data_IF_691207946094
#
_entry.id   IF_691207946094
#
_cell.length_a   1.000
_cell.length_b   1.000
_cell.length_c   1.000
_cell.angle_alpha   90.00
_cell.angle_beta   90.00
_cell.angle_gamma   90.00
#
_symmetry.space_group_name_H-M   'P 1'
#
loop_
_entity.id
_entity.type
_entity.pdbx_description
1 polymer ?
#
# COMPACT_ATOMS: atom_id res chain seq x y z
N UNK A 1 6.76 6.48 28.67
CA UNK A 1 6.47 6.08 27.32
C UNK A 1 7.41 5.16 26.95
N UNK A 2 8.35 3.50 27.25
CA UNK A 2 9.55 3.29 26.96
C UNK A 2 9.24 3.18 25.56
N UNK A 3 10.21 4.24 24.88
CA UNK A 3 10.74 3.75 23.78
C UNK A 3 11.01 2.25 23.21
N UNK A 4 10.09 1.74 21.89
CA UNK A 4 10.64 0.13 21.47
C UNK A 4 11.90 0.09 20.96
N UNK A 5 13.15 0.13 21.51
CA UNK A 5 14.20 -0.24 20.71
C UNK A 5 14.78 -1.82 20.05
N UNK A 6 14.49 -1.30 18.41
CA UNK A 6 14.80 -2.96 17.73
C UNK A 6 15.07 -2.65 16.53
N UNK A 7 16.37 -3.48 16.45
CA UNK A 7 17.23 -3.92 15.11
C UNK A 7 16.46 -3.88 13.76
N UNK A 8 15.24 -4.45 14.20
CA UNK A 8 14.77 -5.30 13.12
C UNK A 8 13.16 -4.46 12.44
N UNK A 9 13.04 -3.92 11.55
CA UNK A 9 11.07 -3.88 12.08
C UNK A 9 10.59 -4.41 10.46
N UNK A 10 9.50 -5.00 10.61
CA UNK A 10 8.74 -6.06 9.80
C UNK A 10 7.56 -5.40 9.86
N UNK A 11 7.31 -4.79 8.55
CA UNK A 11 6.30 -4.00 8.14
C UNK A 11 5.55 -4.92 7.19
N UNK A 12 4.56 -5.58 8.17
CA UNK A 12 3.36 -6.67 7.76
C UNK A 12 2.78 -5.78 7.25
N UNK A 13 2.60 -5.82 5.78
CA UNK A 13 1.27 -5.13 5.02
C UNK A 13 0.66 -6.87 5.52
N UNK A 14 0.17 -6.88 7.14
CA UNK A 14 -0.55 -8.34 6.87
C UNK A 14 -2.28 -8.26 5.57
N UNK A 15 -2.29 -9.04 5.14
CA UNK A 15 -3.33 -9.66 4.37
C UNK A 15 -4.71 -9.04 4.88
N UNK A 16 -5.66 -8.46 4.74
CA UNK A 16 -6.88 -7.54 4.66
C UNK A 16 -7.27 -8.59 5.77
N UNK A 17 -7.76 -8.77 6.71
CA UNK A 17 -8.89 -9.10 7.34
C UNK A 17 -10.26 -8.35 6.83
N UNK A 18 -11.09 -8.95 5.79
CA UNK A 18 -12.04 -8.26 5.75
C UNK A 18 -12.75 -8.78 6.14
N UNK A 19 -14.23 -8.54 6.86
CA UNK A 19 -15.26 -8.89 7.66
C UNK A 19 -16.02 -10.63 6.70
N UNK A 20 -16.20 -10.93 7.43
CA UNK A 20 -17.02 -12.12 7.31
C UNK A 20 -18.16 -12.43 6.37
N UNK A 21 -18.37 -11.31 5.43
CA UNK A 21 -19.57 -11.40 4.73
C UNK A 21 -19.40 -11.04 3.55
N UNK A 22 -18.51 -10.77 2.91
CA UNK A 22 -17.99 -10.62 1.52
C UNK A 22 -17.30 -11.82 0.95
N UNK A 23 -17.28 -12.06 0.00
CA UNK A 23 -17.73 -13.64 -0.93
C UNK A 23 -16.08 -13.13 -1.05
N UNK A 24 -14.73 -14.01 -0.51
CA UNK A 24 -14.25 -13.68 -0.89
C UNK A 24 -13.75 -14.73 -2.81
N UNK A 25 -13.45 -13.39 -3.35
CA UNK A 25 -12.71 -13.68 -4.33
C UNK A 25 -11.57 -14.32 -4.45
N UNK A 26 -11.50 -15.61 -4.80
CA UNK A 26 -10.26 -16.58 -4.17
C UNK A 26 -8.68 -16.56 -4.95
N UNK A 27 -9.05 -15.33 -5.79
CA UNK A 27 -7.81 -14.52 -6.54
C UNK A 27 -6.63 -13.64 -5.66
N UNK A 28 -7.66 -12.91 -4.46
CA UNK A 28 -7.12 -12.17 -4.06
C UNK A 28 -5.92 -12.18 -2.56
N UNK A 29 -5.78 -13.91 -2.35
CA UNK A 29 -4.88 -14.14 -1.38
C UNK A 29 -4.02 -13.91 -1.33
N UNK A 30 -3.09 -13.89 -2.13
CA UNK A 30 -1.80 -13.11 -2.44
C UNK A 30 -1.36 -12.17 -3.25
N UNK A 31 -1.61 -11.22 -3.06
CA UNK A 31 -1.38 -10.39 -4.19
C UNK A 31 0.34 -9.30 -4.02
N UNK A 32 1.49 -9.89 -4.64
CA UNK A 32 2.61 -9.35 -4.46
C UNK A 32 2.12 -7.73 -5.26
N UNK A 33 2.24 -6.86 -4.69
CA UNK A 33 1.52 -5.59 -5.35
C UNK A 33 3.22 -4.86 -5.84
N UNK A 34 4.45 -5.76 -6.22
CA UNK A 34 5.79 -5.26 -6.81
C UNK A 34 5.07 -3.96 -7.62
N UNK A 35 4.45 -2.95 -7.55
CA UNK A 35 4.22 -1.49 -8.69
C UNK A 35 6.08 -1.42 -8.96
N UNK A 36 6.33 -0.64 -9.66
CA UNK A 36 8.00 0.66 -9.66
C UNK A 36 7.39 1.55 -9.09
N UNK A 37 8.54 2.51 -8.05
CA UNK A 37 8.28 3.49 -7.92
C UNK A 37 7.94 4.51 -9.11
N UNK A 38 8.97 4.34 -10.14
CA UNK A 38 8.18 5.09 -11.29
C UNK A 38 7.15 4.85 -11.96
N UNK A 39 6.13 3.87 -11.86
CA UNK A 39 5.11 3.42 -12.34
C UNK A 39 4.08 4.67 -11.05
N UNK A 40 4.28 4.19 -9.90
CA UNK A 40 3.18 4.59 -8.63
C UNK A 40 3.39 6.10 -9.44
N UNK A 41 4.69 6.87 -8.93
CA UNK A 41 5.21 8.18 -9.02
C UNK A 41 4.15 9.07 -10.57
N UNK A 42 4.52 8.42 -11.57
CA UNK A 42 3.78 8.87 -12.84
C UNK A 42 2.09 8.93 -12.91
N UNK A 43 1.73 7.49 -12.22
CA UNK A 43 0.25 7.52 -12.34
C UNK A 43 -0.43 8.62 -11.38
N UNK A 44 0.34 8.69 -9.86
CA UNK A 44 0.13 9.85 -9.41
C UNK A 44 -0.25 10.92 -9.11
N UNK A 45 1.54 11.58 -10.47
CA UNK A 45 1.15 12.64 -10.63
C UNK A 45 -0.46 13.22 -11.91
N UNK A 46 -0.51 12.02 -12.59
CA UNK A 46 -1.67 12.20 -13.42
C UNK A 46 -3.03 12.43 -12.75
N UNK A 47 -3.30 11.59 -11.64
CA UNK A 47 -4.79 11.76 -10.78
C UNK A 47 -4.35 12.84 -9.82
N UNK A 48 -3.17 13.53 -9.98
CA UNK A 48 -3.18 15.02 -8.94
C UNK A 48 -3.45 15.73 -9.37
N UNK A 49 -2.85 16.00 -11.08
CA UNK A 49 -3.27 16.88 -12.10
C UNK A 49 -4.36 17.33 -12.46
N UNK A 50 -5.32 16.20 -12.40
CA UNK A 50 -6.41 15.64 -13.28
C UNK A 50 -7.42 15.57 -11.95
N UNK A 51 -7.32 16.20 -10.80
CA UNK A 51 -8.34 16.32 -9.58
C UNK A 51 -8.90 17.59 -9.58
N UNK A 52 -10.47 16.85 -9.55
CA UNK A 52 -11.62 18.35 -10.09
C UNK A 52 -11.80 18.78 -11.57
N UNK A 53 -10.99 17.45 -12.34
CA UNK A 53 -11.67 17.96 -13.86
C UNK A 53 -12.18 16.69 -13.87
N UNK A 54 -12.66 16.64 -15.22
CA UNK A 54 -13.51 15.66 -15.92
C UNK A 54 -12.95 13.86 -16.05
N UNK A 55 -11.25 14.67 -16.46
CA UNK A 55 -10.76 13.09 -16.40
C UNK A 55 -10.19 12.78 -15.09
N UNK A 56 -10.74 13.31 -13.48
CA UNK A 56 -10.35 12.40 -12.34
C UNK A 56 -10.69 11.39 -12.77
N UNK A 57 -9.70 10.77 -11.59
CA UNK A 57 -9.84 9.20 -11.41
C UNK A 57 -9.32 8.55 -10.17
N UNK A 58 -9.77 7.38 -9.43
CA UNK A 58 -9.06 7.15 -8.52
C UNK A 58 -7.99 6.13 -9.06
N UNK A 59 -6.70 6.68 -8.02
CA UNK A 59 -5.38 6.11 -7.93
C UNK A 59 -4.68 4.52 -8.01
N UNK A 60 -6.15 4.13 -7.23
CA UNK A 60 -5.69 3.03 -7.45
C UNK A 60 -6.31 2.31 -9.12
N UNK A 61 -7.13 2.43 -9.60
CA UNK A 61 -7.71 2.55 -11.07
C UNK A 61 -6.89 2.65 -12.14
N UNK A 62 -6.05 3.35 -11.76
CA UNK A 62 -5.19 4.21 -12.52
C UNK A 62 -3.97 2.83 -12.65
N UNK A 63 -3.20 2.11 -11.02
CA UNK A 63 -2.86 1.48 -11.23
C UNK A 63 -3.19 -0.13 -11.51
N UNK A 64 -4.02 -0.37 -11.62
CA UNK A 64 -5.15 -1.30 -11.63
C UNK A 64 -5.06 -1.66 -14.01
N UNK A 65 -5.12 -0.34 -13.75
CA UNK A 65 -4.87 -0.44 -15.61
C UNK A 65 -3.83 -0.82 -16.18
N UNK A 66 -2.84 -0.66 -15.54
CA UNK A 66 -0.75 -0.26 -16.10
C UNK A 66 -0.77 -1.82 -15.52
N UNK A 67 -1.51 -2.66 -14.11
CA UNK A 67 -1.13 -4.06 -13.72
C UNK A 67 -1.80 -4.67 -14.70
N UNK A 68 -2.92 -4.45 -15.66
CA UNK A 68 -4.14 -5.08 -16.68
C UNK A 68 -3.02 -5.28 -17.55
N UNK A 69 -2.46 -4.28 -18.13
CA UNK A 69 -1.59 -4.06 -19.38
C UNK A 69 0.20 -4.84 -19.34
N UNK A 70 0.43 -4.97 -18.57
CA UNK A 70 1.80 -5.05 -18.20
C UNK A 70 1.72 -6.49 -17.46
N UNK A 71 0.70 -7.29 -17.24
CA UNK A 71 0.65 -8.78 -16.59
C UNK A 71 1.25 -8.17 -15.14
N UNK A 72 0.70 -7.34 -14.57
CA UNK A 72 1.13 -7.21 -13.12
C UNK A 72 2.87 -6.90 -13.04
N UNK A 73 3.61 -6.87 -14.31
CA UNK A 73 5.30 -7.28 -14.83
C UNK A 73 5.79 -5.74 -14.47
N UNK A 74 5.58 -4.54 -13.71
CA UNK A 74 5.96 -2.99 -13.52
C UNK A 74 7.68 -3.09 -14.52
N UNK A 75 8.03 -2.38 -15.22
CA UNK A 75 9.32 -1.88 -15.48
C UNK A 75 9.35 -0.89 -16.39
N UNK A 76 10.59 -0.24 -17.04
CA UNK A 76 10.35 0.87 -17.48
C UNK A 76 9.78 1.22 -19.09
N UNK A 77 9.02 -0.14 -19.25
CA UNK A 77 8.15 0.00 -20.76
C UNK A 77 6.51 0.41 -20.55
N UNK A 78 6.31 0.44 -19.13
CA UNK A 78 5.08 1.08 -18.62
C UNK A 78 4.80 2.32 -19.38
N UNK A 79 5.61 3.04 -19.59
CA UNK A 79 5.18 4.78 -19.85
C UNK A 79 4.39 4.91 -20.65
N UNK A 80 4.28 3.84 -21.94
CA UNK A 80 3.34 3.53 -23.08
C UNK A 80 1.64 3.04 -22.23
N UNK A 81 1.49 2.32 -21.20
CA UNK A 81 0.41 2.04 -20.82
C UNK A 81 0.01 3.01 -19.92
N UNK A 82 0.86 4.25 -19.26
CA UNK A 82 0.86 5.11 -18.80
C UNK A 82 0.08 6.39 -19.34
N UNK A 83 0.64 6.44 -20.80
CA UNK A 83 0.13 7.47 -21.56
C UNK A 83 -1.35 6.76 -21.94
N UNK A 84 -1.42 5.84 -22.80
CA UNK A 84 -2.80 5.31 -22.99
C UNK A 84 -4.13 5.39 -22.07
N UNK A 85 -3.78 5.19 -20.71
CA UNK A 85 -4.35 5.31 -19.58
C UNK A 85 -4.55 6.95 -18.94
N UNK A 86 -3.86 7.80 -19.74
CA UNK A 86 -3.63 9.26 -19.36
C UNK A 86 -4.83 9.10 -20.85
N UNK A 87 -5.06 9.01 -21.87
CA UNK A 87 -5.84 9.19 -22.48
C UNK A 87 -7.22 8.57 -22.58
N UNK A 88 -7.32 7.57 -21.80
CA UNK A 88 -8.51 7.08 -21.29
C UNK A 88 -9.50 7.59 -20.34
N UNK A 89 -8.12 8.77 -19.17
CA UNK A 89 -8.51 9.08 -18.78
C UNK A 89 -9.25 10.77 -18.70
N UNK A 90 -8.83 11.19 -20.21
CA UNK A 90 -9.85 12.44 -20.61
C UNK A 90 -10.46 12.25 -21.12
N UNK A 91 -11.22 10.93 -21.61
CA UNK A 91 -12.28 10.42 -21.82
C UNK A 91 -13.25 10.36 -20.85
N UNK A 92 -13.23 10.13 -19.47
CA UNK A 92 -13.60 10.60 -17.93
C UNK A 92 -13.81 8.06 -18.11
N UNK A 93 -12.98 7.60 -18.62
CA UNK A 93 -13.32 6.30 -18.70
C UNK A 93 -11.52 5.78 -18.26
N UNK A 94 -10.59 6.20 -17.37
CA UNK A 94 -9.28 5.57 -17.48
C UNK A 94 -9.08 4.01 -17.77
N UNK A 95 -10.69 3.23 -16.99
CA UNK A 95 -9.90 1.77 -17.90
C UNK A 95 -10.11 1.40 -19.48
N UNK A 96 -11.30 2.65 -19.76
CA UNK A 96 -11.23 2.21 -21.21
C UNK A 96 -12.10 0.93 -22.15
N UNK A 97 -11.45 0.51 -22.41
CA UNK A 97 -12.08 -0.94 -23.13
C UNK A 97 -11.78 -1.77 -22.60
N UNK A 98 -10.93 -1.51 -21.23
CA UNK A 98 -10.82 -2.84 -20.00
C UNK A 98 -11.54 -2.64 -19.52
N UNK A 99 -13.02 -1.87 -19.08
CA UNK A 99 -13.75 -1.86 -18.00
C UNK A 99 -14.09 -3.31 -17.22
N UNK A 100 -14.99 -4.06 -18.27
CA UNK A 100 -15.18 -5.60 -18.34
C UNK A 100 -14.27 -6.82 -18.29
N UNK A 101 -12.94 -6.33 -18.33
CA UNK A 101 -12.09 -7.29 -18.39
C UNK A 101 -11.89 -7.50 -16.85
N UNK A 102 -12.14 -9.19 -16.71
CA UNK A 102 -11.84 -9.46 -15.85
C UNK A 102 -10.85 -9.31 -14.61
N UNK A 103 -9.42 -9.30 -15.77
CA UNK A 103 -7.91 -9.06 -15.06
C UNK A 103 -7.66 -7.52 -14.44
N UNK A 104 -8.85 -6.57 -15.23
CA UNK A 104 -9.05 -5.29 -14.90
C UNK A 104 -9.55 -5.44 -13.66
N UNK A 105 -10.75 -5.63 -13.07
CA UNK A 105 -11.51 -6.00 -11.63
C UNK A 105 -10.80 -6.46 -11.02
N UNK A 106 -10.16 -7.57 -11.06
CA UNK A 106 -9.23 -8.46 -10.18
C UNK A 106 -8.19 -7.17 -9.74
N UNK A 107 -7.35 -6.41 -10.82
CA UNK A 107 -6.39 -5.62 -9.80
C UNK A 107 -6.77 -4.39 -9.82
N UNK A 108 -8.29 -3.92 -9.93
CA UNK A 108 -8.74 -3.12 -9.14
C UNK A 108 -9.05 -3.15 -7.48
N UNK A 109 -9.53 -4.33 -7.82
CA UNK A 109 -10.07 -4.89 -6.34
C UNK A 109 -8.98 -4.74 -5.29
N UNK A 110 -7.69 -5.64 -5.96
CA UNK A 110 -6.75 -5.67 -5.13
C UNK A 110 -5.80 -4.55 -4.91
N UNK A 111 -5.47 -3.80 -5.99
CA UNK A 111 -4.85 -2.33 -5.37
C UNK A 111 -5.99 -1.44 -4.44
N UNK A 112 -7.29 -1.36 -5.37
CA UNK A 112 -8.33 -1.17 -4.20
C UNK A 112 -7.90 -0.66 -2.85
N UNK A 113 -8.23 -2.31 -2.19
CA UNK A 113 -8.07 -2.70 -0.77
C UNK A 113 -6.60 -2.28 -0.20
N UNK A 114 -5.47 -2.26 -1.19
CA UNK A 114 -4.00 -1.19 -0.37
C UNK A 114 -4.32 -0.01 -0.69
N UNK A 115 -4.49 0.63 -1.67
CA UNK A 115 -4.51 2.16 -1.69
C UNK A 115 -5.53 2.76 -1.73
N UNK A 116 -7.02 2.45 -1.45
CA UNK A 116 -7.97 3.25 -1.05
C UNK A 116 -7.33 4.07 -0.11
N UNK A 117 -7.52 5.59 0.37
CA UNK A 117 -8.02 6.44 1.12
C UNK A 117 -5.76 6.61 0.84
N UNK A 118 -5.09 6.11 0.72
CA UNK A 118 -3.50 6.09 0.23
C UNK A 118 -2.98 7.63 -0.43
N UNK A 119 -4.31 8.04 -1.44
CA UNK A 119 -4.15 9.32 -2.01
C UNK A 119 -5.80 9.99 -2.22
N UNK A 120 -5.85 10.71 -1.28
CA UNK A 120 -6.85 11.69 -1.46
C UNK A 120 -6.81 13.22 -0.96
N UNK A 121 -8.07 13.95 -0.74
CA UNK A 121 -8.02 15.22 0.26
C UNK A 121 -7.49 14.93 2.02
N UNK A 122 -6.36 15.91 1.96
CA UNK A 122 -6.22 16.02 3.71
C UNK A 122 -5.96 17.47 4.13
N UNK A 123 -6.19 17.64 5.47
CA UNK A 123 -5.77 18.82 5.88
C UNK A 123 -4.88 18.57 7.16
N UNK A 124 -4.05 20.08 7.44
CA UNK A 124 -2.75 19.45 8.16
C UNK A 124 -3.45 20.48 9.11
N UNK A 125 -3.81 19.81 10.51
CA UNK A 125 -4.31 19.94 11.85
C UNK A 125 -3.92 21.35 12.31
N UNK A 126 -2.35 21.45 12.20
CA UNK A 126 -1.72 22.58 12.63
C UNK A 126 -2.11 24.11 11.97
N UNK A 127 -2.56 23.89 10.76
CA UNK A 127 -2.46 24.69 9.99
C UNK A 127 -3.68 25.28 9.58
N UNK A 128 -4.75 24.39 9.31
CA UNK A 128 -5.78 24.12 8.35
C UNK A 128 -5.53 24.45 6.91
N UNK A 129 -4.88 23.74 6.36
CA UNK A 129 -3.86 24.01 4.94
C UNK A 129 -4.41 22.38 4.71
N UNK A 130 -5.69 22.69 3.41
CA UNK A 130 -6.13 21.45 2.72
C UNK A 130 -5.15 21.45 1.54
N UNK A 131 -5.42 19.85 1.27
CA UNK A 131 -4.33 19.39 -0.18
C UNK A 131 -4.80 18.10 -0.20
N UNK A 132 -4.28 17.53 -1.93
CA UNK A 132 -4.73 16.70 -2.39
C UNK A 132 -3.47 16.01 -2.19
N UNK A 133 -3.29 14.82 -2.47
CA UNK A 133 -2.17 13.91 -2.43
C UNK A 133 -2.03 12.62 -1.33
N UNK A 134 -0.65 12.27 -1.19
CA UNK A 134 -0.53 11.04 -0.58
C UNK A 134 -0.58 11.20 1.31
N UNK A 135 -1.98 10.35 1.77
CA UNK A 135 -2.37 10.53 2.93
C UNK A 135 -1.70 9.64 3.90
N UNK A 136 -0.49 8.55 3.64
CA UNK A 136 0.36 7.44 4.40
C UNK A 136 1.70 8.06 4.50
N UNK A 137 1.97 7.51 5.83
CA UNK A 137 3.72 8.14 6.25
C UNK A 137 4.62 6.48 5.64
N UNK A 138 6.09 6.72 5.59
CA UNK A 138 6.59 6.11 5.79
C UNK A 138 6.91 5.17 7.13
N UNK A 139 6.97 3.77 7.67
CA UNK A 139 7.11 3.57 9.05
C UNK A 139 8.58 4.43 9.41
N UNK A 140 9.88 4.93 9.16
CA UNK A 140 10.68 5.36 9.69
C UNK A 140 10.52 6.92 9.58
N UNK A 141 11.04 7.19 10.56
CA UNK A 141 10.61 8.58 11.02
C UNK A 141 12.12 9.56 10.08
N UNK A 142 11.38 10.83 9.29
CA UNK A 142 12.48 11.43 8.44
C UNK A 142 13.88 11.58 9.36
N UNK A 143 14.57 11.57 8.73
CA UNK A 143 16.26 11.98 8.89
C UNK A 143 16.93 10.62 9.53
N UNK A 144 16.08 9.94 9.53
CA UNK A 144 16.43 8.60 10.34
C UNK A 144 17.10 7.26 9.00
N UNK A 145 18.26 7.09 8.83
CA UNK A 145 19.18 5.63 8.33
C UNK A 145 18.04 4.23 8.46
N UNK A 146 17.89 4.03 7.36
CA UNK A 146 17.06 2.52 7.30
C UNK A 146 17.76 1.69 6.10
N UNK A 147 17.41 0.77 6.00
CA UNK A 147 17.60 -0.14 4.84
C UNK A 147 16.51 -1.68 4.43
N UNK A 148 15.98 -1.55 3.56
CA UNK A 148 14.78 -2.50 3.36
C UNK A 148 15.41 -3.36 2.45
N UNK A 149 14.94 -4.59 3.24
CA UNK A 149 15.10 -6.04 1.78
C UNK A 149 13.67 -6.16 1.33
N UNK A 150 13.92 -6.61 0.15
CA UNK A 150 12.52 -6.94 -0.59
C UNK A 150 12.21 -8.56 -0.71
N UNK A 151 11.67 -8.89 0.37
CA UNK A 151 11.56 -10.51 0.47
C UNK A 151 10.01 -11.35 1.28
N UNK A 152 9.72 -10.05 0.92
CA UNK A 152 7.94 -10.36 0.42
C UNK A 152 7.26 -11.83 -0.08
N UNK A 153 7.11 -13.07 0.65
CA UNK A 153 7.08 -14.52 -0.14
C UNK A 153 7.86 -15.18 -0.13
N UNK A 154 8.98 -14.73 0.59
CA UNK A 154 10.42 -15.43 0.63
C UNK A 154 9.99 -16.22 2.29
N UNK A 155 10.73 -18.06 1.70
CA UNK A 155 10.46 -18.85 2.54
C UNK A 155 11.26 -18.50 3.90
N UNK A 156 10.19 -18.86 5.19
CA UNK A 156 11.05 -18.68 6.20
C UNK A 156 10.48 -20.32 7.26
N UNK A 157 11.66 -20.60 7.98
CA UNK A 157 11.62 -21.24 8.97
C UNK A 157 12.09 -20.91 10.15
N UNK A 158 11.09 -21.16 10.89
CA UNK A 158 11.04 -20.92 12.72
C UNK A 158 10.09 -21.95 13.41
N UNK A 159 10.10 -23.26 13.95
CA UNK A 159 9.28 -23.94 14.13
C UNK A 159 8.46 -24.90 13.01
N UNK A 160 8.30 -24.06 11.92
CA UNK A 160 7.56 -24.79 10.36
C UNK A 160 7.74 -23.53 9.17
N UNK A 161 7.62 -24.22 7.96
CA UNK A 161 7.89 -23.35 6.85
C UNK A 161 6.46 -22.33 6.89
N UNK A 162 6.38 -21.73 6.26
CA UNK A 162 6.22 -20.78 6.15
C UNK A 162 6.05 -19.38 5.15
N UNK A 163 5.69 -18.73 4.45
CA UNK A 163 5.77 -17.73 3.27
C UNK A 163 6.02 -16.51 4.45
N UNK A 164 7.24 -15.55 4.55
CA UNK A 164 7.21 -13.90 4.74
C UNK A 164 6.11 -13.07 4.26
N UNK A 165 4.90 -12.28 4.91
CA UNK A 165 4.33 -11.94 4.50
C UNK A 165 4.23 -10.27 5.29
N UNK A 166 5.41 -9.86 4.91
CA UNK A 166 6.09 -8.45 5.06
C UNK A 166 7.40 -8.40 4.52
N UNK A 167 7.99 -7.25 4.75
CA UNK A 167 9.10 -6.61 4.36
C UNK A 167 10.37 -6.45 5.22
N UNK A 168 11.37 -6.35 5.63
CA UNK A 168 12.01 -6.33 6.99
C UNK A 168 12.82 -5.07 6.26
N UNK A 169 12.61 -4.50 7.39
CA UNK A 169 12.71 -2.56 7.49
C UNK A 169 14.04 -2.82 8.50
N UNK A 170 15.35 -2.80 8.51
CA UNK A 170 16.28 -2.24 9.12
C UNK A 170 16.81 -0.71 9.50
N UNK A 171 16.87 -0.37 10.75
CA UNK A 171 17.01 0.70 11.70
C UNK A 171 18.29 0.44 12.62
N UNK A 172 18.51 1.76 12.86
CA UNK A 172 19.78 1.91 14.16
C UNK A 172 18.40 1.62 15.06
N UNK A 173 19.28 1.05 16.82
CA UNK A 173 18.76 1.09 17.69
C UNK A 173 18.36 2.48 18.14
N UNK A 174 16.50 2.78 18.64
CA UNK A 174 16.24 3.85 18.93
C UNK A 174 15.36 4.59 17.99
N UNK A 175 15.34 4.11 16.58
CA UNK A 175 14.88 4.50 15.37
C UNK A 175 13.51 4.68 15.74
N UNK A 176 12.83 5.97 15.86
CA UNK A 176 11.67 5.82 15.57
C UNK A 176 10.55 5.51 14.79
N UNK A 177 9.68 4.48 14.93
CA UNK A 177 8.46 4.08 14.47
C UNK A 177 7.30 4.73 14.36
N UNK A 178 6.74 4.76 12.96
CA UNK A 178 5.65 6.10 12.69
C UNK A 178 4.58 5.48 12.27
N UNK A 179 3.53 5.25 12.56
CA UNK A 179 2.07 4.86 12.08
C UNK A 179 2.15 4.90 10.77
N UNK A 180 1.76 4.05 9.79
CA UNK A 180 2.11 4.33 7.94
C UNK A 180 0.30 5.08 7.89
N UNK A 181 -0.68 5.00 8.73
CA UNK A 181 -1.63 5.52 8.40
C UNK A 181 -2.45 5.76 10.20
N UNK A 182 -3.62 6.98 10.18
CA UNK A 182 -3.88 6.73 11.35
C UNK A 182 -4.90 5.44 12.06
N UNK A 183 -5.07 5.60 13.42
CA UNK A 183 -5.88 4.02 13.44
C UNK A 183 -5.89 3.70 14.82
N UNK A 184 -6.45 2.64 15.36
CA UNK A 184 -6.72 2.22 16.39
C UNK A 184 -5.82 0.86 16.70
N UNK A 185 -4.83 1.29 18.04
CA UNK A 185 -3.66 0.33 18.66
C UNK A 185 -4.78 -1.09 18.92
N UNK A 186 -4.69 -2.05 18.05
CA UNK A 186 -5.64 -3.19 18.40
C UNK A 186 -4.65 -4.50 18.96
N UNK A 187 -3.29 -4.48 18.70
CA UNK A 187 -2.47 -5.61 19.84
C UNK A 187 -1.22 -4.51 20.12
N UNK A 188 -0.74 -4.68 21.80
CA UNK A 188 0.47 -4.12 22.31
C UNK A 188 1.08 -5.27 22.90
N UNK A 189 2.48 -5.43 22.82
CA UNK A 189 2.86 -6.58 23.74
C UNK A 189 3.68 -7.26 23.28
N UNK A 190 4.43 -8.14 23.48
CA UNK A 190 5.21 -9.10 23.49
C UNK A 190 4.77 -10.69 23.03
N UNK A 191 5.22 -11.24 21.62
CA UNK A 191 4.90 -12.66 21.91
C UNK A 191 6.23 -13.25 21.13
N UNK A 192 6.28 -14.60 21.25
CA UNK A 192 7.73 -15.66 20.87
C UNK A 192 7.68 -15.32 19.06
N UNK A 193 6.85 -14.89 18.33
CA UNK A 193 7.04 -15.22 17.19
C UNK A 193 7.21 -13.63 16.76
N UNK A 194 7.00 -12.81 16.57
CA UNK A 194 7.07 -11.21 16.07
C UNK A 194 7.54 -10.31 17.98
N UNK A 195 8.04 -11.04 18.66
CA UNK A 195 8.74 -9.85 19.99
C UNK A 195 7.96 -9.47 20.32
N UNK A 196 8.90 -8.03 20.28
CA UNK A 196 7.94 -6.85 20.70
C UNK A 196 6.78 -6.53 19.75
N UNK A 197 5.48 -6.12 19.80
CA UNK A 197 4.82 -5.55 18.65
C UNK A 197 3.84 -4.50 18.99
N UNK A 198 3.44 -4.20 18.10
CA UNK A 198 2.29 -3.28 18.04
C UNK A 198 1.46 -3.23 16.55
N UNK A 199 0.14 -3.53 16.52
CA UNK A 199 -0.61 -3.93 15.76
C UNK A 199 -1.75 -2.49 15.49
N UNK A 200 -2.07 -2.21 14.67
CA UNK A 200 -2.76 -0.81 14.38
C UNK A 200 -3.82 -0.98 13.22
N UNK A 201 -5.10 -0.86 13.74
CA UNK A 201 -6.71 -0.92 12.63
C UNK A 201 -6.65 0.46 11.90
N UNK A 202 -6.94 0.68 10.69
CA UNK A 202 -7.39 1.85 9.91
C UNK A 202 -8.71 2.01 10.64
N UNK A 203 -8.59 3.43 10.81
CA UNK A 203 -10.25 3.82 11.37
C UNK A 203 -11.14 3.57 10.50
N UNK A 204 -10.86 3.52 9.29
CA UNK A 204 -12.42 2.38 8.43
C UNK A 204 -12.56 0.57 8.38
N UNK A 205 -11.26 0.33 9.70
CA UNK A 205 -11.38 -1.05 9.86
C UNK A 205 -10.83 -2.10 9.00
N UNK A 206 -10.57 -1.34 7.41
CA UNK A 206 -9.88 -2.51 6.42
C UNK A 206 -9.04 -2.64 6.21
N UNK A 207 -7.76 -2.01 7.01
CA UNK A 207 -6.02 -2.70 6.83
C UNK A 207 -5.50 -2.60 8.07
N UNK A 208 -4.52 -3.42 8.48
CA UNK A 208 -4.53 -3.72 9.81
C UNK A 208 -2.80 -3.75 9.48
N UNK A 209 -2.40 -2.99 9.86
CA UNK A 209 -0.78 -2.79 10.37
C UNK A 209 -0.22 -3.59 11.32
N UNK A 210 1.23 -4.73 11.17
CA UNK A 210 1.64 -4.97 12.02
C UNK A 210 2.85 -4.52 12.30
N UNK A 211 3.63 -3.68 13.47
CA UNK A 211 4.91 -3.56 13.35
C UNK A 211 5.85 -4.31 14.63
N UNK A 212 6.83 -5.42 14.20
CA UNK A 212 7.13 -6.20 14.74
C UNK A 212 8.83 -6.28 15.19
N UNK A 213 9.34 -6.92 16.43
CA UNK A 213 10.90 -7.22 16.22
C UNK A 213 11.62 -5.74 16.78
#
# INVERSE_FOLDING_TARGET
MKLITTKLITVALAGIILPLAAAFSPFIRWVDCAVSYDALKKVYDVCRKNRGTEAEFDFADGIAYVATRNGNKFSRKDSKYINDMKENAASGNVAGKYADNKYYKYHKEAYGAILENFVGDYEIAETGEKGFGITAYFPIASGHWYNHYDDFGNSRSFGFKRKHLGHDIMGGVGTPIVAVEGGTVTELGWNRYGGWRVGITSLDGKRYYYYAH
#
